data_IF_925051219197
#
_entry.id   IF_925051219197
#
_cell.length_a   1.000
_cell.length_b   1.000
_cell.length_c   1.000
_cell.angle_alpha   90.00
_cell.angle_beta   90.00
_cell.angle_gamma   90.00
#
_symmetry.space_group_name_H-M   'P 1'
#
loop_
_entity.id
_entity.type
_entity.pdbx_description
1 polymer ?
#
# COMPACT_ATOMS: atom_id res chain seq x y z
N UNK A 1 2.26 5.14 -15.71
CA UNK A 1 1.67 4.85 -14.16
C UNK A 1 1.04 3.80 -14.04
N UNK A 2 1.10 3.03 -13.07
CA UNK A 2 0.87 1.56 -12.28
C UNK A 2 -0.43 2.29 -11.19
N UNK A 3 -1.24 1.31 -10.14
CA UNK A 3 -1.93 1.69 -8.99
C UNK A 3 -1.54 0.35 -8.52
N UNK A 4 -1.51 0.66 -6.97
CA UNK A 4 -0.87 -0.28 -6.40
C UNK A 4 -2.10 -0.16 -5.12
N UNK A 5 -2.42 -1.22 -3.92
CA UNK A 5 -2.81 -0.87 -2.81
C UNK A 5 -1.74 -1.58 -1.83
N UNK A 6 -1.45 -1.03 -0.86
CA UNK A 6 -0.60 -1.16 0.45
C UNK A 6 -1.26 -1.01 1.57
N UNK A 7 -0.93 -2.01 2.22
CA UNK A 7 -2.03 -2.52 3.85
C UNK A 7 -1.09 -2.09 4.95
N UNK A 8 -1.76 -1.34 5.85
CA UNK A 8 -1.11 -1.06 6.94
C UNK A 8 -1.88 -1.06 7.58
N UNK A 9 -1.67 -1.54 9.62
CA UNK A 9 -2.47 -1.64 10.46
C UNK A 9 -2.65 0.07 11.12
N UNK A 10 -4.04 0.36 11.53
CA UNK A 10 -4.02 1.57 12.01
C UNK A 10 -3.35 1.78 13.53
N UNK A 11 -2.56 1.24 14.18
CA UNK A 11 -2.31 1.33 15.12
C UNK A 11 -0.94 1.12 15.27
N UNK A 12 -0.07 0.63 14.08
CA UNK A 12 1.38 0.76 13.24
C UNK A 12 1.33 1.80 12.68
N UNK A 13 0.85 2.18 12.00
CA UNK A 13 0.92 3.46 11.08
C UNK A 13 -0.34 3.74 10.14
N UNK A 14 -1.26 4.62 10.55
CA UNK A 14 -2.29 4.99 10.30
C UNK A 14 -1.95 6.74 9.24
N UNK A 15 -3.03 6.42 8.19
CA UNK A 15 -3.56 7.34 7.11
C UNK A 15 -3.05 8.59 7.47
N UNK A 16 -3.76 9.05 8.81
CA UNK A 16 -3.70 10.22 9.52
C UNK A 16 -1.96 10.87 10.04
N UNK A 17 -0.79 9.45 9.98
CA UNK A 17 0.30 9.83 10.30
C UNK A 17 1.00 10.03 9.00
N UNK A 18 1.04 9.32 8.01
CA UNK A 18 1.40 9.52 6.77
C UNK A 18 0.55 11.12 6.32
N UNK A 19 0.03 11.77 6.15
CA UNK A 19 -0.59 13.39 6.69
C UNK A 19 0.20 13.86 7.27
N UNK A 20 0.62 13.67 8.47
CA UNK A 20 1.44 14.34 9.36
C UNK A 20 2.86 14.45 9.14
N UNK A 21 3.53 13.53 8.63
CA UNK A 21 4.77 13.34 8.00
C UNK A 21 5.11 13.73 6.64
N UNK A 22 3.72 13.66 5.86
CA UNK A 22 4.39 14.11 4.47
C UNK A 22 5.02 13.30 3.63
N UNK A 23 6.08 12.37 4.36
CA UNK A 23 6.28 10.97 3.33
C UNK A 23 6.46 10.04 4.28
N UNK A 24 7.14 8.99 3.71
CA UNK A 24 7.42 7.81 4.83
C UNK A 24 8.07 6.67 3.53
N UNK A 25 9.03 5.84 4.63
CA UNK A 25 9.46 4.74 3.66
C UNK A 25 8.53 3.94 4.31
N UNK A 26 8.18 3.11 3.29
CA UNK A 26 7.28 1.74 3.26
C UNK A 26 7.77 0.23 3.88
N UNK A 27 8.41 0.19 5.08
CA UNK A 27 9.49 -0.81 5.36
C UNK A 27 8.35 -2.38 5.76
N UNK A 28 8.95 -3.22 6.33
CA UNK A 28 8.48 -4.31 6.85
C UNK A 28 8.04 -5.29 6.24
N UNK A 29 7.80 -5.05 4.71
CA UNK A 29 7.66 -6.27 3.41
C UNK A 29 8.65 -7.46 3.75
N UNK A 30 7.89 -8.87 4.68
CA UNK A 30 8.54 -9.30 4.30
C UNK A 30 7.61 -10.93 3.31
N UNK A 31 7.22 -10.67 2.32
CA UNK A 31 6.48 -11.36 1.53
C UNK A 31 7.53 -11.28 0.23
N UNK A 32 7.91 -12.06 -0.57
CA UNK A 32 8.51 -12.15 -1.62
C UNK A 32 8.46 -11.37 -3.02
N UNK A 33 6.74 -12.25 -3.30
CA UNK A 33 6.11 -11.49 -3.90
C UNK A 33 5.92 -9.71 -3.73
N UNK A 34 5.67 -9.26 -2.66
CA UNK A 34 5.14 -8.09 -2.47
C UNK A 34 6.54 -7.11 -2.43
N UNK A 35 7.48 -7.90 -1.83
CA UNK A 35 8.41 -7.17 -2.39
C UNK A 35 8.81 -7.20 -3.86
N UNK A 36 8.87 -8.14 -4.71
CA UNK A 36 9.10 -8.36 -6.32
C UNK A 36 8.35 -6.72 -6.85
N UNK A 37 7.21 -7.16 -6.30
CA UNK A 37 6.47 -5.99 -7.10
C UNK A 37 7.02 -4.28 -6.50
N UNK A 38 7.39 -4.07 -5.11
CA UNK A 38 7.57 -2.58 -5.14
C UNK A 38 9.13 -2.47 -5.72
N UNK A 39 10.58 -3.86 -6.04
CA UNK A 39 11.74 -3.48 -6.44
C UNK A 39 11.50 -3.68 -7.96
N UNK A 40 10.77 -3.97 -8.56
CA UNK A 40 10.93 -4.24 -10.01
C UNK A 40 9.89 -3.71 -10.81
N UNK A 41 8.68 -3.27 -10.22
CA UNK A 41 7.19 -2.63 -11.07
C UNK A 41 7.03 -1.42 -10.69
N UNK A 42 7.19 -0.81 -8.84
CA UNK A 42 6.85 0.48 -8.92
C UNK A 42 7.98 1.36 -9.55
N UNK A 43 6.89 2.72 -10.14
CA UNK A 43 7.82 3.46 -10.22
C UNK A 43 7.27 5.01 -9.33
N UNK A 44 8.18 6.34 -9.59
CA UNK A 44 8.03 6.94 -8.97
C UNK A 44 6.35 7.62 -9.99
N UNK A 45 5.25 8.51 -9.30
CA UNK A 45 4.47 8.81 -9.49
C UNK A 45 3.54 7.58 -9.47
N UNK A 46 3.71 6.60 -9.55
CA UNK A 46 2.29 5.18 -9.34
C UNK A 46 1.68 5.94 -8.09
N UNK A 47 -0.19 5.40 -8.25
CA UNK A 47 -0.80 5.77 -6.84
C UNK A 47 -0.65 4.57 -6.23
N UNK A 48 -1.13 4.47 -4.88
CA UNK A 48 -1.08 3.57 -4.25
C UNK A 48 -2.23 3.89 -3.17
N UNK A 49 -3.59 2.89 -3.41
CA UNK A 49 -4.75 2.27 -2.22
C UNK A 49 -4.16 2.72 -0.94
N UNK A 50 -4.12 3.24 -0.20
CA UNK A 50 -3.57 3.41 1.46
C UNK A 50 -4.92 2.62 1.88
N UNK A 51 -4.23 1.15 2.54
CA UNK A 51 -5.60 0.05 2.72
C UNK A 51 -5.53 -0.25 4.46
N UNK A 52 -6.15 0.65 5.10
CA UNK A 52 -6.28 0.14 6.82
C UNK A 52 -6.52 -1.75 7.13
N UNK A 53 -5.44 -2.64 7.26
CA UNK A 53 -6.03 -3.91 7.73
C UNK A 53 -6.16 -3.95 9.07
N UNK A 54 -6.29 -5.44 9.32
CA UNK A 54 -6.22 -5.90 10.92
C UNK A 54 -7.26 -5.15 11.76
N UNK A 55 -8.56 -4.25 10.75
CA UNK A 55 -9.40 -3.11 11.87
C UNK A 55 -10.75 -3.72 11.66
N UNK A 56 -11.35 -2.80 12.15
CA UNK A 56 -13.37 -3.12 11.87
C UNK A 56 -14.25 -2.16 11.29
N UNK A 57 -14.62 -1.89 10.52
CA UNK A 57 -14.18 -2.77 8.91
C UNK A 57 -12.79 -2.11 8.84
N UNK A 58 -12.05 -3.66 8.04
CA UNK A 58 -10.83 -3.09 7.46
C UNK A 58 -11.49 -1.87 5.90
N UNK A 59 -10.75 -0.90 5.56
CA UNK A 59 -11.26 0.10 5.03
C UNK A 59 -9.87 1.20 3.72
N UNK A 60 -10.50 1.41 2.63
CA UNK A 60 -9.31 2.13 2.10
C UNK A 60 -9.68 3.75 3.23
N UNK A 61 -8.52 3.95 3.46
CA UNK A 61 -8.19 5.33 3.95
C UNK A 61 -7.84 6.73 3.17
N UNK A 62 -7.67 6.56 1.79
CA UNK A 62 -6.99 7.66 0.87
C UNK A 62 -5.97 6.88 -0.43
N UNK A 63 -5.45 7.63 -1.05
CA UNK A 63 -4.35 7.38 -2.29
C UNK A 63 -3.36 8.13 -1.58
N UNK A 64 -2.15 7.75 -1.93
CA UNK A 64 -0.65 7.91 -1.74
C UNK A 64 -0.30 8.22 -3.52
N UNK A 65 0.80 8.57 -2.87
CA UNK A 65 2.02 8.64 -4.69
C UNK A 65 3.04 7.75 -3.93
N UNK A 66 4.03 7.33 -5.03
CA UNK A 66 5.41 6.52 -4.87
C UNK A 66 6.45 7.78 -4.90
N UNK A 67 7.16 8.28 -4.07
CA UNK A 67 8.01 9.51 -4.30
C UNK A 67 9.28 8.92 -4.47
N UNK A 68 9.45 7.69 -4.58
CA UNK A 68 11.03 6.98 -4.44
C UNK A 68 11.05 5.58 -4.92
N UNK A 69 11.55 5.17 -5.74
CA UNK A 69 11.80 4.06 -6.46
C UNK A 69 12.18 2.93 -5.25
N UNK A 70 12.09 1.57 -5.09
CA UNK A 70 12.54 0.43 -4.91
C UNK A 70 14.83 0.25 -4.27
N UNK A 71 14.04 0.43 -2.78
CA UNK A 71 15.37 0.71 -1.93
C UNK A 71 15.70 -0.58 -0.77
N UNK A 72 17.09 -1.04 -0.63
CA UNK A 72 17.10 -1.48 0.22
C UNK A 72 16.45 -1.67 1.87
N UNK A 73 15.54 -2.23 2.12
CA UNK A 73 14.67 -1.75 3.66
C UNK A 73 15.88 -1.85 4.74
N UNK A 74 16.20 -1.10 5.39
CA UNK A 74 17.25 -0.86 6.24
C UNK A 74 17.32 -1.65 7.38
N UNK A 75 15.63 -1.92 7.49
CA UNK A 75 14.82 -1.90 9.03
C UNK A 75 15.22 -3.70 9.00
N UNK A 76 15.57 -4.49 7.60
CA UNK A 76 15.89 -5.82 8.38
C UNK A 76 17.09 -5.86 8.80
N UNK A 77 18.29 -5.02 8.77
CA UNK A 77 19.59 -5.04 9.13
C UNK A 77 19.72 -4.59 10.80
N UNK A 78 18.49 -3.97 11.20
CA UNK A 78 18.38 -3.39 12.61
C UNK A 78 17.96 -4.97 13.63
N UNK A 79 19.04 -4.94 14.94
CA UNK A 79 18.39 -6.73 15.46
C UNK A 79 17.26 -5.92 16.54
N UNK A 80 16.89 -4.56 16.84
CA UNK A 80 16.00 -4.17 17.27
C UNK A 80 14.53 -3.29 16.65
N UNK A 81 14.75 -3.40 15.33
CA UNK A 81 13.90 -3.31 14.17
C UNK A 81 12.47 -4.86 14.58
N UNK A 82 11.22 -4.97 14.63
CA UNK A 82 10.44 -5.86 14.70
C UNK A 82 10.42 -6.53 13.05
N UNK A 83 11.35 -6.16 12.02
CA UNK A 83 11.45 -6.83 11.09
C UNK A 83 12.51 -7.43 10.45
N UNK A 84 13.47 -7.24 11.76
CA UNK A 84 15.03 -7.92 11.52
C UNK A 84 15.05 -9.14 10.72
N UNK A 85 15.96 -9.31 9.58
CA UNK A 85 15.83 -10.84 9.57
C UNK A 85 17.83 -10.89 9.50
N UNK A 86 18.52 -11.97 10.23
CA UNK A 86 19.90 -12.15 10.30
C UNK A 86 20.54 -12.62 9.15
N UNK A 87 19.63 -12.72 8.35
CA UNK A 87 20.27 -13.17 6.67
C UNK A 87 19.90 -12.47 5.27
N UNK A 88 19.54 -10.91 6.20
CA UNK A 88 19.85 -10.00 4.79
C UNK A 88 21.01 -8.78 5.46
N UNK A 89 21.70 -8.89 4.75
CA UNK A 89 23.41 -8.14 4.86
C UNK A 89 23.73 -6.91 3.81
N UNK A 90 24.16 -6.10 4.06
CA UNK A 90 24.57 -4.64 3.26
C UNK A 90 24.61 -5.30 1.89
N UNK A 91 26.02 -6.69 1.89
CA UNK A 91 26.44 -7.27 0.62
C UNK A 91 25.05 -8.02 -0.10
N UNK A 92 24.09 -8.61 1.02
CA UNK A 92 23.34 -8.82 0.41
C UNK A 92 21.09 -8.69 0.64
N UNK A 93 21.28 -7.90 0.90
CA UNK A 93 20.19 -7.04 0.87
C UNK A 93 19.02 -8.04 0.45
N UNK A 94 18.02 -8.87 1.39
CA UNK A 94 16.72 -9.41 0.35
C UNK A 94 15.93 -8.56 0.99
N UNK A 95 15.90 -7.73 1.38
CA UNK A 95 14.44 -6.74 1.64
C UNK A 95 14.49 -5.76 0.69
N UNK A 96 13.07 -4.88 0.40
CA UNK A 96 13.13 -3.74 -0.19
C UNK A 96 11.96 -2.42 -0.02
N UNK A 97 12.23 -1.74 0.09
CA UNK A 97 10.92 -0.81 0.15
C UNK A 97 11.27 0.88 -0.74
N UNK A 98 10.21 1.67 -0.66
CA UNK A 98 9.67 2.35 -1.39
C UNK A 98 9.69 3.82 -0.78
N UNK A 99 9.34 4.95 -1.22
CA UNK A 99 8.82 5.71 -0.34
C UNK A 99 7.56 6.12 -0.69
N UNK A 100 6.41 6.57 -0.08
CA UNK A 100 5.07 7.25 -0.14
C UNK A 100 4.64 8.40 0.12
N UNK A 101 4.22 9.56 -0.35
CA UNK A 101 3.52 10.71 -0.07
C UNK A 101 1.86 10.67 -0.28
N UNK A 102 1.48 11.50 1.26
CA UNK A 102 -0.07 11.34 0.65
C UNK A 102 -0.65 12.19 -0.34
N UNK A 103 -1.17 11.65 -1.08
CA UNK A 103 -2.04 12.59 -1.94
C UNK A 103 -3.67 13.41 -1.64
N UNK A 104 -4.25 12.26 -1.29
CA UNK A 104 -5.65 12.92 -0.66
C UNK A 104 -6.44 11.52 -0.07
N UNK A 105 -6.71 12.07 0.68
CA UNK A 105 -7.77 11.05 2.30
C UNK A 105 -9.16 11.33 1.73
N UNK A 106 -9.81 10.20 2.36
CA UNK A 106 -11.31 9.72 2.06
C UNK A 106 -12.21 10.62 3.07
N UNK A 107 -12.82 11.17 2.11
CA UNK A 107 -14.00 11.85 3.61
C UNK A 107 -15.00 10.82 3.82
N UNK A 108 -15.32 9.71 3.38
CA UNK A 108 -16.40 8.63 3.86
C UNK A 108 -15.55 7.34 3.64
N UNK A 109 -15.14 6.47 4.51
CA UNK A 109 -14.78 5.26 4.81
C UNK A 109 -15.04 4.23 3.78
N UNK A 110 -14.40 3.84 2.64
CA UNK A 110 -14.73 3.12 2.04
C UNK A 110 -14.34 1.39 2.49
N UNK A 111 -15.23 1.01 3.56
CA UNK A 111 -15.42 -0.38 3.82
C UNK A 111 -15.18 -1.54 3.26
N UNK A 112 -14.28 -2.94 3.57
CA UNK A 112 -14.77 -3.98 2.92
C UNK A 112 -16.07 -4.26 2.19
N UNK A 113 -16.84 -4.34 3.19
CA UNK A 113 -18.18 -4.71 3.09
C UNK A 113 -18.86 -3.80 1.76
N UNK A 114 -18.64 -2.56 1.85
CA UNK A 114 -18.86 -1.87 0.63
C UNK A 114 -18.19 -2.11 -0.59
N UNK A 115 -17.35 -2.40 -0.56
CA UNK A 115 -16.25 -3.11 -1.73
C UNK A 115 -16.55 -4.57 -2.35
N UNK A 116 -17.08 -4.63 -1.12
CA UNK A 116 -17.38 -6.25 -1.53
C UNK A 116 -19.60 -6.22 -2.46
N UNK A 117 -19.64 -5.48 -2.02
CA UNK A 117 -21.33 -5.06 -2.40
C UNK A 117 -21.28 -4.65 -3.76
N UNK A 118 -20.06 -4.20 -4.09
CA UNK A 118 -20.09 -3.69 -5.54
C UNK A 118 -19.50 -4.45 -6.60
N UNK A 119 -20.78 -4.60 -7.42
CA UNK A 119 -20.47 -5.95 -8.64
C UNK A 119 -19.33 -5.51 -9.74
N UNK A 120 -18.66 -4.04 -9.70
CA UNK A 120 -17.59 -3.41 -10.73
C UNK A 120 -16.45 -3.75 -9.89
N UNK A 121 -16.27 -4.36 -9.10
CA UNK A 121 -15.14 -4.64 -8.30
C UNK A 121 -14.86 -6.40 -7.96
N UNK A 122 -15.67 -6.93 -8.49
CA UNK A 122 -15.68 -8.33 -9.04
C UNK A 122 -14.13 -9.14 -9.88
N UNK A 123 -13.67 -9.62 -8.78
CA UNK A 123 -12.37 -9.93 -9.40
C UNK A 123 -11.47 -9.16 -8.97
N UNK A 124 -11.44 -7.91 -8.70
CA UNK A 124 -10.40 -7.17 -7.94
C UNK A 124 -9.43 -7.95 -6.93
N UNK A 125 -7.93 -7.92 -6.73
CA UNK A 125 -7.18 -8.83 -5.72
C UNK A 125 -7.31 -8.74 -4.71
N UNK A 126 -7.59 -7.91 -4.13
CA UNK A 126 -7.79 -7.36 -2.51
C UNK A 126 -9.30 -8.51 -2.23
N UNK A 127 -10.57 -8.70 -3.14
CA UNK A 127 -11.64 -9.32 -3.05
C UNK A 127 -11.47 -10.77 -2.88
N UNK A 128 -10.22 -11.31 -3.39
CA UNK A 128 -9.98 -12.65 -3.88
C UNK A 128 -9.98 -13.37 -2.81
N UNK A 129 -10.87 -14.92 -2.07
CA UNK A 129 -10.55 -15.60 -1.36
C UNK A 129 -8.62 -15.63 -0.68
N UNK A 130 -8.69 -16.17 -0.03
CA UNK A 130 -7.35 -16.33 0.40
C UNK A 130 -5.87 -15.07 0.07
N UNK A 131 -6.39 -14.00 -0.03
CA UNK A 131 -5.41 -13.15 -0.74
C UNK A 131 -4.61 -12.46 0.82
N UNK A 132 -3.31 -12.32 0.72
CA UNK A 132 -2.67 -12.65 1.91
C UNK A 132 -1.30 -11.34 1.63
N UNK A 133 -1.41 -11.10 0.53
CA UNK A 133 -0.16 -9.90 -0.33
C UNK A 133 -0.87 -8.51 0.48
N UNK A 134 0.22 -7.85 1.31
CA UNK A 134 0.36 -6.50 1.43
C UNK A 134 0.41 -5.78 0.71
N UNK A 135 1.13 -5.79 0.04
CA UNK A 135 1.71 -5.09 -1.33
C UNK A 135 0.85 -5.67 -2.82
N UNK A 136 0.47 -5.00 -3.41
CA UNK A 136 -0.64 -5.79 -4.87
C UNK A 136 -0.98 -4.96 -5.65
N UNK A 137 -0.84 -5.20 -6.81
CA UNK A 137 -1.23 -4.57 -8.06
C UNK A 137 -2.67 -4.12 -8.03
N UNK A 138 -3.21 -3.35 -8.80
CA UNK A 138 -4.22 -2.63 -8.62
C UNK A 138 -4.73 -2.53 -10.29
N UNK A 139 -5.47 -3.07 -11.09
CA UNK A 139 -6.10 -3.05 -12.14
C UNK A 139 -6.41 -1.25 -12.69
N UNK A 140 -6.11 -0.91 -13.09
CA UNK A 140 -6.94 0.49 -13.40
C UNK A 140 -8.27 0.86 -12.95
N UNK A 141 -9.36 0.06 -14.01
CA UNK A 141 -10.49 -0.55 -14.04
C UNK A 141 -10.97 -0.34 -12.27
N UNK A 142 -10.67 -0.93 -11.31
CA UNK A 142 -10.71 -1.03 -10.06
C UNK A 142 -10.39 0.15 -9.13
N UNK A 143 -9.29 0.82 -9.55
CA UNK A 143 -8.69 1.85 -8.84
C UNK A 143 -9.97 2.73 -9.70
N UNK A 144 -10.36 3.00 -10.59
CA UNK A 144 -10.74 4.19 -11.23
C UNK A 144 -12.69 4.16 -9.93
N UNK A 145 -13.15 3.05 -10.07
CA UNK A 145 -14.22 2.59 -9.77
C UNK A 145 -14.14 3.08 -7.79
N UNK A 146 -12.80 2.76 -7.50
CA UNK A 146 -12.57 3.36 -6.04
C UNK A 146 -12.71 4.27 -5.80
N UNK A 147 -11.90 4.88 -6.74
CA UNK A 147 -12.07 6.78 -6.83
C UNK A 147 -13.47 7.18 -6.86
N UNK A 148 -14.48 6.86 -7.85
CA UNK A 148 -15.48 7.38 -7.89
C UNK A 148 -16.59 7.13 -6.78
N UNK A 149 -16.01 5.80 -6.08
CA UNK A 149 -16.63 5.56 -4.60
C UNK A 149 -16.40 6.67 -3.74
N UNK A 150 -15.26 7.12 -3.62
CA UNK A 150 -15.01 7.84 -2.61
C UNK A 150 -15.49 9.21 -3.37
N UNK A 151 -15.79 9.70 -4.37
CA UNK A 151 -15.82 11.03 -5.28
C UNK A 151 -14.78 11.60 -4.81
N UNK A 152 -14.16 10.92 -5.57
CA UNK A 152 -12.22 11.74 -5.92
C UNK A 152 -12.62 11.89 -7.13
N UNK A 153 -11.57 13.09 -7.64
CA UNK A 153 -11.36 13.72 -8.89
C UNK A 153 -10.45 13.15 -9.78
N UNK A 154 -10.18 12.00 -10.25
CA UNK A 154 -8.77 11.50 -10.53
C UNK A 154 -8.25 12.95 -11.26
N UNK A 155 -8.43 13.91 -11.67
CA UNK A 155 -8.01 14.75 -12.67
C UNK A 155 -6.88 15.57 -11.48
N UNK A 156 -7.41 15.83 -10.29
CA UNK A 156 -6.45 16.40 -9.61
C UNK A 156 -5.65 15.35 -8.81
N UNK A 157 -4.99 14.53 -9.19
CA UNK A 157 -3.88 13.52 -8.61
C UNK A 157 -2.62 13.42 -9.25
#
# INVERSE_FOLDING_TARGET
>A
MNYWLMKSEPDVYPWGQLVKDGETHWDGVRNYQARNFMRDSMKIGDLVLFYHSNCKPPHIAGVARVCKEGYTDFTAHDEKSNYFDPKSSADNPRWCMVDIEPIIGFKQTLGLPDLKQNPKLEGMPLLQKGQRLSVQPVPQKYFDEICKMAEINQATM
#
